data_IF_167228862277
#
_entry.id   IF_167228862277
#
_cell.length_a   1.000
_cell.length_b   1.000
_cell.length_c   1.000
_cell.angle_alpha   90.00
_cell.angle_beta   90.00
_cell.angle_gamma   90.00
#
_symmetry.space_group_name_H-M   'P 1'
#
loop_
_entity.id
_entity.type
_entity.pdbx_description
1 polymer ?
#
# COMPACT_ATOMS: atom_id res chain seq x y z
N UNK A 1 77.07 0.62 -7.35
CA UNK A 1 76.90 0.47 -6.55
C UNK A 1 78.52 0.85 -5.31
N UNK A 2 79.34 1.25 -4.92
CA UNK A 2 80.81 1.20 -3.88
C UNK A 2 80.44 0.73 -2.68
N UNK A 3 81.74 -0.05 -2.55
CA UNK A 3 81.54 -0.48 -1.21
C UNK A 3 81.51 0.45 0.22
N UNK A 4 81.80 1.23 0.15
CA UNK A 4 80.91 2.26 1.15
C UNK A 4 79.73 3.14 1.32
N UNK A 5 79.33 2.92 0.13
CA UNK A 5 77.77 3.32 0.03
C UNK A 5 77.11 1.68 0.24
N UNK A 6 77.37 0.48 -0.03
CA UNK A 6 76.73 -0.44 0.70
C UNK A 6 76.88 -0.39 1.85
N UNK A 7 77.73 -0.36 2.92
CA UNK A 7 78.03 -0.28 3.93
C UNK A 7 77.11 0.27 4.41
N UNK A 8 76.94 1.81 3.97
CA UNK A 8 75.86 2.62 4.40
C UNK A 8 74.59 2.47 4.52
N UNK A 9 73.93 1.49 3.97
CA UNK A 9 72.67 1.51 3.38
C UNK A 9 72.33 -0.58 4.86
N UNK A 10 73.15 -0.70 5.23
CA UNK A 10 73.06 -1.89 5.83
C UNK A 10 72.02 -2.02 7.00
N UNK A 11 72.26 -1.19 7.73
CA UNK A 11 71.19 -0.37 8.95
C UNK A 11 69.53 -0.45 8.39
N UNK A 12 69.32 0.75 7.47
CA UNK A 12 68.55 0.90 6.56
C UNK A 12 67.80 -0.41 6.21
N UNK A 13 68.57 -1.44 4.98
CA UNK A 13 67.92 -2.74 4.84
C UNK A 13 67.22 -3.54 5.96
N UNK A 14 67.67 -3.82 7.25
CA UNK A 14 67.78 -4.50 8.39
C UNK A 14 65.88 -3.87 9.10
N UNK A 15 66.12 -2.47 8.77
CA UNK A 15 65.01 -2.15 9.35
C UNK A 15 63.89 -1.73 8.47
N UNK A 16 64.26 -2.28 7.24
CA UNK A 16 62.84 -2.11 6.11
C UNK A 16 63.01 -0.73 5.94
N UNK A 17 63.45 0.22 6.08
CA UNK A 17 63.40 1.50 5.23
C UNK A 17 63.42 2.09 3.93
N UNK A 18 64.68 0.77 3.10
CA UNK A 18 64.99 1.18 1.90
C UNK A 18 63.45 0.75 0.63
N UNK A 19 63.44 1.48 -0.25
CA UNK A 19 62.24 1.69 -0.83
C UNK A 19 62.94 0.32 -2.00
N UNK A 20 61.91 -0.16 -2.75
CA UNK A 20 62.29 -1.52 -3.25
C UNK A 20 63.35 -1.31 -4.50
N UNK A 21 63.56 -0.19 -5.11
CA UNK A 21 64.15 0.38 -5.75
C UNK A 21 66.17 -0.02 -4.95
N UNK A 22 65.76 0.21 -3.77
CA UNK A 22 67.09 0.55 -3.10
C UNK A 22 67.73 -0.70 -2.75
N UNK A 23 66.42 -1.33 -2.13
CA UNK A 23 66.80 -2.75 -1.80
C UNK A 23 67.42 -3.92 -3.47
N UNK A 24 66.72 -3.31 -4.95
CA UNK A 24 67.59 -4.18 -4.97
C UNK A 24 68.73 -4.14 -5.61
N UNK A 25 69.09 -2.61 -5.53
CA UNK A 25 70.88 -2.08 -5.97
C UNK A 25 71.69 -2.45 -4.81
N UNK A 26 71.06 -2.69 -3.40
CA UNK A 26 71.57 -3.35 -1.97
C UNK A 26 71.98 -4.90 -2.37
N UNK A 27 70.84 -5.65 -2.89
CA UNK A 27 71.13 -6.95 -2.78
C UNK A 27 72.30 -6.95 -3.90
N UNK A 28 72.03 -6.60 -5.48
CA UNK A 28 73.11 -6.47 -6.12
C UNK A 28 74.22 -6.36 -5.84
N UNK A 29 74.60 -5.13 -4.99
CA UNK A 29 76.37 -4.77 -4.37
C UNK A 29 76.52 -5.66 -3.41
N UNK A 30 75.84 -6.16 -2.68
CA UNK A 30 76.00 -7.66 -1.55
C UNK A 30 76.66 -8.62 -2.45
N UNK A 31 76.33 -9.56 -3.49
CA UNK A 31 76.74 -10.20 -4.33
C UNK A 31 78.24 -9.76 -4.69
N UNK A 32 78.72 -8.89 -4.33
CA UNK A 32 80.29 -8.19 -5.16
C UNK A 32 80.92 -7.85 -3.84
N UNK A 33 80.60 -7.60 -2.85
CA UNK A 33 81.15 -7.17 -1.19
C UNK A 33 80.89 -8.38 -0.17
N UNK A 34 82.47 -9.17 -0.22
CA UNK A 34 81.91 -9.88 0.82
C UNK A 34 82.06 -8.96 2.16
N UNK A 35 82.72 -7.86 2.77
CA UNK A 35 82.76 -7.15 3.75
C UNK A 35 81.48 -6.42 4.07
N UNK A 36 80.94 -5.96 3.34
CA UNK A 36 78.66 -5.70 3.12
C UNK A 36 78.37 -6.95 3.63
N UNK A 37 78.62 -8.55 3.76
CA UNK A 37 77.86 -9.44 3.72
C UNK A 37 78.37 -9.81 5.19
N UNK A 38 79.37 -9.45 5.43
CA UNK A 38 79.58 -9.91 6.47
C UNK A 38 78.55 -9.27 8.07
N UNK A 39 79.39 -7.62 7.23
CA UNK A 39 78.41 -6.48 8.33
C UNK A 39 76.80 -6.67 8.14
N UNK A 40 75.93 -7.55 7.43
CA UNK A 40 74.87 -7.21 7.26
C UNK A 40 74.46 -8.22 8.04
N UNK A 41 75.49 -9.57 8.10
CA UNK A 41 75.39 -11.03 8.98
C UNK A 41 75.35 -10.43 10.68
N UNK A 42 76.41 -9.53 11.16
CA UNK A 42 76.37 -8.65 12.15
C UNK A 42 75.17 -8.29 13.17
N UNK A 43 74.49 -7.06 12.00
CA UNK A 43 73.46 -6.45 12.16
C UNK A 43 72.14 -6.74 12.45
N UNK A 44 72.11 -8.07 11.79
CA UNK A 44 70.42 -9.24 11.65
C UNK A 44 70.91 -10.16 13.30
N UNK A 45 72.27 -10.34 13.77
CA UNK A 45 72.87 -11.13 14.91
C UNK A 45 72.98 -10.43 16.07
N UNK A 46 72.82 -9.11 15.91
CA UNK A 46 72.40 -8.26 16.86
C UNK A 46 70.93 -7.55 17.24
N UNK A 47 70.39 -7.74 16.11
CA UNK A 47 68.96 -7.30 16.01
C UNK A 47 68.38 -8.54 16.49
N UNK A 48 68.27 -9.46 16.17
CA UNK A 48 67.71 -11.10 16.81
C UNK A 48 68.69 -11.05 18.66
N UNK A 49 69.79 -10.39 18.74
CA UNK A 49 69.98 -10.89 20.31
C UNK A 49 68.99 -9.61 21.39
N UNK A 50 68.44 -8.63 21.05
CA UNK A 50 67.90 -7.23 21.06
C UNK A 50 66.34 -7.94 20.87
N UNK A 51 65.97 -8.20 20.25
CA UNK A 51 64.73 -8.77 19.95
C UNK A 51 64.27 -9.87 21.19
N UNK A 52 65.42 -11.12 21.69
CA UNK A 52 65.00 -11.74 22.38
C UNK A 52 65.43 -11.46 23.59
N UNK A 53 65.65 -10.05 24.02
CA UNK A 53 65.54 -9.55 25.45
C UNK A 53 64.00 -9.31 26.06
N UNK A 54 63.73 -9.72 27.34
CA UNK A 54 62.66 -9.28 27.95
C UNK A 54 62.30 -7.91 27.57
N UNK A 55 61.04 -7.92 26.78
CA UNK A 55 60.60 -6.53 26.86
C UNK A 55 59.95 -6.31 28.36
N UNK A 56 60.11 -4.79 28.47
CA UNK A 56 59.36 -4.11 29.84
C UNK A 56 58.13 -3.85 29.44
N UNK A 57 57.49 -4.04 30.24
CA UNK A 57 56.12 -3.62 29.60
C UNK A 57 55.29 -2.36 29.84
N UNK A 58 54.89 -1.75 28.96
CA UNK A 58 54.19 -0.32 28.83
C UNK A 58 53.50 -0.20 30.11
N UNK A 59 53.83 1.28 31.03
CA UNK A 59 53.17 1.72 31.95
C UNK A 59 51.14 1.89 31.51
N UNK A 60 50.25 1.03 32.24
CA UNK A 60 49.08 1.06 31.76
C UNK A 60 48.49 2.42 31.71
N UNK A 61 49.01 3.59 32.00
CA UNK A 61 48.46 4.69 31.71
C UNK A 61 48.91 5.23 30.45
N UNK A 62 50.19 4.46 29.75
CA UNK A 62 50.09 5.10 28.78
C UNK A 62 49.59 4.11 27.42
N UNK A 63 49.63 2.53 27.65
CA UNK A 63 48.55 1.26 26.79
C UNK A 63 46.69 2.64 26.69
N UNK A 64 46.60 2.58 28.31
CA UNK A 64 45.11 3.43 27.85
C UNK A 64 44.82 4.86 27.11
N UNK A 65 46.04 5.63 27.34
CA UNK A 65 46.18 6.82 25.80
C UNK A 65 45.75 5.97 24.70
N UNK A 66 46.93 5.71 23.90
CA UNK A 66 47.22 5.07 23.23
C UNK A 66 45.95 4.25 22.52
N UNK A 67 45.48 3.13 23.20
CA UNK A 67 44.43 2.18 22.49
C UNK A 67 43.22 3.88 22.50
N UNK A 68 43.05 4.56 23.61
CA UNK A 68 42.02 5.74 23.93
C UNK A 68 41.68 6.48 22.29
N UNK A 69 42.93 6.55 21.52
CA UNK A 69 43.50 7.63 20.43
C UNK A 69 43.21 6.70 19.15
N UNK A 70 43.35 5.18 19.31
CA UNK A 70 43.43 4.58 18.77
C UNK A 70 41.67 4.35 17.84
N UNK A 71 41.69 4.40 19.38
CA UNK A 71 39.58 4.07 18.92
C UNK A 71 38.89 5.59 18.40
N UNK A 72 39.66 6.92 18.77
CA UNK A 72 39.35 7.90 18.08
C UNK A 72 39.29 8.15 16.64
N UNK A 73 41.14 7.88 16.06
CA UNK A 73 40.98 7.63 14.50
C UNK A 73 40.57 6.74 13.41
N UNK A 74 40.13 5.60 14.24
CA UNK A 74 39.19 4.78 13.41
C UNK A 74 37.67 4.94 13.06
N UNK A 75 37.70 5.97 13.82
CA UNK A 75 36.26 6.66 13.11
C UNK A 75 34.97 5.39 13.76
N UNK A 76 33.59 6.09 13.66
CA UNK A 76 33.21 5.45 14.33
C UNK A 76 31.71 5.23 13.29
N UNK A 77 32.22 3.91 12.15
CA UNK A 77 31.07 3.30 11.07
C UNK A 77 29.77 3.08 11.59
N UNK A 78 29.34 2.78 12.86
CA UNK A 78 28.08 2.36 13.29
C UNK A 78 26.94 3.61 13.63
N UNK A 79 27.32 4.89 13.56
CA UNK A 79 26.77 5.69 13.92
C UNK A 79 25.98 6.29 12.67
N UNK A 80 26.38 6.34 11.19
CA UNK A 80 26.02 6.71 9.88
C UNK A 80 24.94 5.75 9.31
N UNK A 81 25.50 4.10 9.84
CA UNK A 81 24.36 3.50 9.37
C UNK A 81 22.72 3.38 9.81
N UNK A 82 22.82 3.41 11.38
CA UNK A 82 21.69 3.74 12.59
C UNK A 82 20.78 4.82 12.06
N UNK A 83 21.37 6.14 11.44
CA UNK A 83 20.80 7.17 11.00
C UNK A 83 19.83 6.72 9.35
N UNK A 84 20.91 6.05 8.88
CA UNK A 84 20.58 5.60 7.10
C UNK A 84 18.98 5.04 7.45
N UNK A 85 18.95 3.74 8.21
CA UNK A 85 18.01 2.77 8.83
C UNK A 85 16.98 3.04 9.23
N UNK A 86 17.08 4.69 10.11
CA UNK A 86 16.05 5.39 10.90
C UNK A 86 15.18 6.74 9.77
N UNK A 87 16.22 7.09 8.75
CA UNK A 87 15.40 8.01 7.51
C UNK A 87 14.88 7.15 6.98
N UNK A 88 15.15 5.83 6.34
CA UNK A 88 14.65 4.56 5.46
C UNK A 88 13.09 4.23 6.31
N UNK A 89 13.22 3.84 7.66
CA UNK A 89 12.31 3.37 8.24
C UNK A 89 11.06 4.72 8.43
N UNK A 90 11.17 6.13 8.83
CA UNK A 90 10.42 7.04 8.37
C UNK A 90 9.57 7.07 7.08
N UNK A 91 10.62 6.91 6.05
CA UNK A 91 9.98 6.99 4.60
C UNK A 91 8.67 5.85 4.20
N UNK A 92 9.53 4.78 4.66
CA UNK A 92 8.41 3.04 5.04
C UNK A 92 7.48 3.84 5.59
N UNK A 93 7.05 4.33 6.61
CA UNK A 93 6.09 4.83 7.33
C UNK A 93 5.03 5.75 6.77
N UNK A 94 6.14 6.68 6.01
CA UNK A 94 4.78 7.75 5.63
C UNK A 94 4.55 7.31 3.95
N UNK A 95 4.95 6.41 3.35
CA UNK A 95 4.21 5.85 2.20
C UNK A 95 3.13 4.77 2.60
N UNK A 96 3.55 3.97 3.61
CA UNK A 96 2.39 3.17 3.99
C UNK A 96 1.37 4.00 4.80
N UNK A 97 1.22 5.42 5.46
CA UNK A 97 0.21 6.14 6.05
C UNK A 97 -0.53 6.65 4.65
N UNK A 98 -0.20 7.56 3.85
CA UNK A 98 -0.58 7.62 2.57
C UNK A 98 -1.32 6.11 1.85
N UNK A 99 -0.62 5.15 1.04
CA UNK A 99 -1.26 4.40 0.74
C UNK A 99 -2.13 4.04 1.21
N UNK A 100 -2.59 3.26 2.47
CA UNK A 100 -3.90 3.31 3.31
C UNK A 100 -4.77 4.35 4.00
N UNK A 101 -4.15 5.63 3.56
CA UNK A 101 -5.27 6.67 3.55
C UNK A 101 -5.96 6.79 2.47
N UNK A 102 -5.07 6.68 1.25
CA UNK A 102 -5.57 6.44 -0.17
C UNK A 102 -6.72 5.56 -0.53
N UNK A 103 -6.16 4.38 -0.26
CA UNK A 103 -7.01 3.10 -0.13
C UNK A 103 -8.21 3.46 0.41
N UNK A 104 -8.00 3.68 1.83
CA UNK A 104 -9.22 3.84 2.67
C UNK A 104 -10.45 5.07 2.31
N UNK A 105 -9.74 6.32 1.64
CA UNK A 105 -10.43 7.15 1.69
C UNK A 105 -11.15 7.17 0.24
N UNK A 106 -10.36 6.04 -1.25
CA UNK A 106 -11.10 5.95 -2.22
C UNK A 106 -12.13 5.10 -2.14
N UNK A 107 -12.33 3.75 -1.11
CA UNK A 107 -13.24 3.10 -0.26
C UNK A 107 -14.54 3.81 0.21
N UNK A 108 -13.85 4.34 1.44
CA UNK A 108 -15.49 5.27 1.76
C UNK A 108 -15.99 6.55 0.40
N UNK A 109 -14.92 7.18 -0.04
CA UNK A 109 -15.91 8.37 -1.33
C UNK A 109 -16.64 7.35 -2.55
N UNK A 110 -16.28 6.10 -2.73
CA UNK A 110 -17.53 5.41 -3.99
C UNK A 110 -18.72 5.07 -3.34
N UNK A 111 -18.51 4.74 -1.99
CA UNK A 111 -19.95 4.48 -1.58
C UNK A 111 -21.16 5.66 -1.19
N UNK A 112 -20.11 7.02 -0.87
CA UNK A 112 -20.59 8.00 -0.64
C UNK A 112 -21.12 8.55 -1.87
N UNK A 113 -20.41 8.69 -2.79
CA UNK A 113 -20.90 9.21 -4.33
C UNK A 113 -21.70 8.25 -4.77
N UNK A 114 -21.98 6.73 -4.45
CA UNK A 114 -22.92 6.17 -5.21
C UNK A 114 -24.45 5.80 -4.68
N UNK A 115 -24.15 6.51 -3.18
CA UNK A 115 -25.51 7.10 -2.07
C UNK A 115 -25.77 8.34 -3.19
N UNK A 116 -25.35 9.66 -3.25
CA UNK A 116 -25.67 10.32 -3.96
C UNK A 116 -26.25 10.63 -4.95
N UNK A 117 -25.97 9.71 -5.90
CA UNK A 117 -26.76 9.22 -7.02
C UNK A 117 -27.76 8.89 -7.10
N UNK A 118 -27.53 8.12 -6.00
CA UNK A 118 -28.92 7.03 -5.77
C UNK A 118 -30.44 8.27 -5.34
N UNK A 119 -29.99 8.92 -4.53
CA UNK A 119 -30.70 10.28 -3.81
C UNK A 119 -31.14 11.05 -5.03
N UNK A 120 -30.19 11.50 -6.00
CA UNK A 120 -30.16 12.27 -7.22
C UNK A 120 -31.73 11.82 -7.87
N UNK A 121 -31.27 10.36 -8.31
CA UNK A 121 -32.07 9.64 -9.39
C UNK A 121 -33.60 9.62 -8.76
N UNK A 122 -33.85 8.98 -6.93
CA UNK A 122 -35.02 9.27 -6.58
C UNK A 122 -35.91 10.56 -6.95
N UNK A 123 -35.11 12.14 -6.65
CA UNK A 123 -35.48 13.34 -6.47
C UNK A 123 -35.90 13.88 -7.72
N UNK A 124 -35.49 13.43 -8.78
CA UNK A 124 -35.80 13.44 -10.53
C UNK A 124 -37.51 12.77 -10.74
N UNK A 125 -37.78 11.63 -9.57
CA UNK A 125 -38.83 10.45 -9.89
C UNK A 125 -39.90 11.29 -8.90
N UNK A 126 -39.48 11.52 -7.51
CA UNK A 126 -40.17 12.55 -6.77
C UNK A 126 -40.59 13.90 -7.52
N UNK A 127 -40.19 14.67 -8.10
CA UNK A 127 -40.20 15.96 -8.49
C UNK A 127 -40.67 16.06 -9.81
N UNK A 128 -40.77 14.65 -10.84
CA UNK A 128 -41.67 15.00 -11.80
C UNK A 128 -42.98 14.47 -11.52
N UNK A 129 -43.58 15.09 -12.46
CA UNK A 129 -45.28 14.93 -12.31
C UNK A 129 -45.46 13.40 -12.78
N UNK A 130 -45.26 12.85 -13.77
CA UNK A 130 -44.94 11.29 -14.38
C UNK A 130 -44.27 10.53 -13.46
N UNK A 131 -43.16 10.97 -13.37
CA UNK A 131 -42.09 9.94 -12.30
C UNK A 131 -41.65 8.99 -12.89
N UNK A 132 -42.21 8.64 -14.11
CA UNK A 132 -41.87 6.99 -14.70
C UNK A 132 -41.97 7.40 -16.22
N UNK A 133 -41.65 6.40 -17.35
CA UNK A 133 -41.67 6.67 -18.80
C UNK A 133 -42.30 5.55 -19.12
N UNK A 134 -42.58 4.38 -18.28
CA UNK A 134 -44.04 3.74 -18.55
C UNK A 134 -44.60 3.54 -17.30
N UNK A 135 -45.72 4.19 -17.18
CA UNK A 135 -46.69 4.09 -15.97
C UNK A 135 -47.67 2.80 -16.32
N UNK A 136 -47.36 1.57 -15.81
CA UNK A 136 -48.01 0.67 -15.80
C UNK A 136 -48.01 0.02 -14.73
N UNK A 137 -48.83 -0.52 -13.99
CA UNK A 137 -49.13 -1.76 -12.71
C UNK A 137 -48.75 -3.55 -13.39
N UNK A 138 -48.70 -3.36 -14.61
CA UNK A 138 -48.71 -4.45 -14.89
C UNK A 138 -47.63 -4.97 -15.69
N UNK A 139 -46.79 -5.88 -15.18
CA UNK A 139 -45.32 -7.11 -15.37
C UNK A 139 -45.84 -6.98 -17.12
N UNK A 140 -46.78 -7.34 -17.75
CA UNK A 140 -46.23 -7.63 -18.99
C UNK A 140 -46.54 -6.33 -19.80
N UNK A 141 -47.05 -5.25 -19.74
CA UNK A 141 -46.26 -3.88 -19.97
C UNK A 141 -44.86 -3.22 -20.02
N UNK A 142 -44.71 -3.45 -18.17
CA UNK A 142 -43.43 -2.94 -18.06
C UNK A 142 -41.48 -3.69 -18.48
N UNK A 143 -41.66 -5.26 -19.10
CA UNK A 143 -40.98 -5.90 -19.03
C UNK A 143 -40.59 -5.67 -20.19
N UNK A 144 -41.52 -6.05 -21.34
CA UNK A 144 -41.12 -5.60 -22.55
C UNK A 144 -40.72 -4.15 -22.89
N UNK A 145 -41.38 -3.08 -22.65
CA UNK A 145 -40.71 -1.94 -22.23
C UNK A 145 -39.12 -1.42 -22.37
N UNK A 146 -38.35 -2.65 -21.28
CA UNK A 146 -36.88 -2.57 -20.78
C UNK A 146 -36.50 -3.35 -21.91
N UNK A 147 -36.93 -4.01 -22.69
CA UNK A 147 -36.50 -4.37 -23.94
C UNK A 147 -36.07 -3.46 -24.92
N UNK A 148 -34.60 -3.61 -25.39
CA UNK A 148 -33.56 -2.66 -26.02
C UNK A 148 -33.54 -1.22 -25.80
N UNK A 149 -34.13 -1.01 -24.34
CA UNK A 149 -33.16 0.24 -23.44
C UNK A 149 -32.24 -0.43 -22.76
N UNK A 150 -32.39 -1.56 -22.21
CA UNK A 150 -31.30 -2.27 -21.36
C UNK A 150 -30.84 -3.22 -22.10
N UNK A 151 -29.99 -4.06 -21.39
CA UNK A 151 -29.23 -5.29 -21.56
C UNK A 151 -29.52 -6.18 -20.84
N UNK A 152 -30.44 -6.37 -20.21
CA UNK A 152 -31.22 -7.25 -19.06
C UNK A 152 -32.51 -7.04 -18.76
N UNK A 153 -33.29 -7.73 -18.28
CA UNK A 153 -34.68 -8.00 -18.07
C UNK A 153 -34.90 -7.46 -16.05
N UNK A 154 -34.80 -7.02 -15.86
CA UNK A 154 -35.60 -6.67 -14.21
C UNK A 154 -36.80 -7.47 -13.99
N UNK A 155 -36.36 -8.27 -12.60
CA UNK A 155 -37.39 -8.89 -11.61
C UNK A 155 -38.42 -7.71 -11.70
N UNK A 156 -39.77 -7.72 -12.08
CA UNK A 156 -40.76 -6.26 -11.85
C UNK A 156 -42.05 -7.76 -11.10
N UNK A 157 -42.52 -7.04 -10.11
CA UNK A 157 -43.45 -7.80 -9.63
C UNK A 157 -44.50 -6.85 -9.01
N UNK A 158 -46.04 -6.80 -9.09
CA UNK A 158 -46.98 -6.14 -8.50
C UNK A 158 -46.96 -6.47 -7.23
N UNK A 159 -46.52 -5.36 -6.15
CA UNK A 159 -46.96 -5.64 -4.77
C UNK A 159 -47.81 -4.91 -4.34
N UNK A 160 -48.88 -5.13 -5.06
CA UNK A 160 -50.12 -3.73 -4.07
C UNK A 160 -51.02 -4.69 -3.25
N UNK A 161 -50.49 -5.85 -3.27
CA UNK A 161 -51.39 -6.69 -2.00
C UNK A 161 -50.66 -6.38 -1.01
N UNK A 162 -49.26 -5.91 -1.18
CA UNK A 162 -48.72 -5.57 0.56
C UNK A 162 -48.68 -4.49 0.65
N UNK A 163 -49.49 -3.61 -0.25
CA UNK A 163 -49.61 -1.71 0.20
C UNK A 163 -48.42 -0.98 -0.92
N UNK A 164 -47.87 -1.75 -1.61
CA UNK A 164 -47.09 -1.26 -2.74
C UNK A 164 -47.45 -1.10 -3.83
N UNK A 165 -47.96 -0.40 -4.30
CA UNK A 165 -48.60 -0.51 -5.98
C UNK A 165 -47.41 -0.38 -6.61
N UNK A 166 -47.30 -0.98 -8.00
CA UNK A 166 -46.23 -0.31 -8.82
C UNK A 166 -46.93 0.20 -10.01
N UNK A 167 -46.17 2.14 -10.08
CA UNK A 167 -46.37 2.67 -10.80
C UNK A 167 -46.24 2.68 -11.96
N UNK A 168 -44.70 2.27 -12.15
CA UNK A 168 -43.93 1.58 -13.75
C UNK A 168 -42.10 1.47 -13.37
N UNK A 169 -42.33 2.12 -14.67
CA UNK A 169 -40.50 1.95 -15.05
C UNK A 169 -39.90 2.96 -15.49
N UNK A 170 -38.34 2.88 -15.43
CA UNK A 170 -37.64 4.29 -16.12
C UNK A 170 -35.85 3.36 -16.29
N UNK A 171 -35.69 3.89 -16.88
CA UNK A 171 -34.21 3.78 -17.41
C UNK A 171 -33.23 5.21 -16.71
N UNK A 172 -32.27 5.04 -15.31
CA UNK A 172 -31.53 6.24 -15.29
C UNK A 172 -30.15 5.12 -15.40
N UNK A 173 -29.34 6.43 -15.25
CA UNK A 173 -27.71 6.44 -15.53
C UNK A 173 -27.21 6.52 -13.74
N UNK A 174 -27.07 5.91 -13.11
CA UNK A 174 -26.35 6.16 -11.89
C UNK A 174 -25.08 5.73 -12.00
N UNK A 175 -24.10 6.36 -11.54
CA UNK A 175 -22.75 6.45 -11.37
C UNK A 175 -21.89 5.75 -12.72
N UNK A 176 -22.39 6.15 -14.14
CA UNK A 176 -22.16 5.76 -15.20
C UNK A 176 -22.92 4.50 -16.09
N UNK A 177 -23.71 4.06 -14.88
CA UNK A 177 -24.58 2.56 -15.50
C UNK A 177 -25.56 3.20 -15.30
N UNK A 178 -26.32 2.01 -17.02
CA UNK A 178 -27.70 2.53 -17.09
C UNK A 178 -28.11 1.31 -16.22
N UNK A 179 -29.41 2.12 -15.35
CA UNK A 179 -29.88 1.07 -14.39
C UNK A 179 -31.58 1.44 -14.46
N UNK A 180 -32.18 -0.33 -14.10
CA UNK A 180 -33.65 -0.52 -14.30
C UNK A 180 -34.16 0.48 -13.11
N UNK A 181 -35.09 1.32 -13.26
CA UNK A 181 -35.81 1.62 -11.94
C UNK A 181 -37.44 1.91 -12.32
N UNK A 182 -37.36 0.77 -11.05
CA UNK A 182 -38.96 0.64 -10.54
C UNK A 182 -39.91 1.46 -9.77
N UNK A 183 -40.74 2.41 -10.09
CA UNK A 183 -41.41 3.16 -9.08
C UNK A 183 -42.45 2.76 -8.87
N UNK A 184 -42.69 2.70 -7.09
CA UNK A 184 -43.51 1.54 -6.18
C UNK A 184 -43.78 3.23 -5.77
N UNK A 185 -45.12 2.82 -4.71
CA UNK A 185 -46.05 3.64 -4.19
C UNK A 185 -46.22 3.60 -2.65
N UNK A 186 -45.98 4.10 -1.71
CA UNK A 186 -46.78 4.07 -0.56
C UNK A 186 -47.60 5.43 -0.11
N UNK A 187 -48.94 5.36 0.40
CA UNK A 187 -49.72 6.66 0.61
C UNK A 187 -49.41 7.35 -0.64
N UNK A 188 -48.79 8.85 -0.20
CA UNK A 188 -48.37 9.57 -1.31
C UNK A 188 -47.01 9.41 -1.64
N UNK A 189 -45.93 8.69 -0.49
CA UNK A 189 -44.25 8.89 -1.12
C UNK A 189 -44.19 7.73 -2.04
N UNK A 190 -43.25 8.07 -3.03
CA UNK A 190 -42.71 7.52 -4.21
C UNK A 190 -41.72 6.61 -3.61
N UNK A 191 -41.57 5.82 -3.95
CA UNK A 191 -40.06 4.73 -3.81
C UNK A 191 -39.53 4.01 -5.34
N UNK A 192 -38.31 5.00 -5.40
CA UNK A 192 -37.46 4.12 -6.23
C UNK A 192 -36.69 3.09 -5.73
N UNK A 193 -36.69 1.75 -6.46
CA UNK A 193 -36.11 0.76 -6.80
C UNK A 193 -35.31 0.38 -7.87
N UNK A 194 -34.17 0.79 -8.01
CA UNK A 194 -32.93 0.46 -8.64
C UNK A 194 -32.36 -0.17 -8.94
N UNK A 195 -32.46 -1.04 -9.96
CA UNK A 195 -32.02 -2.42 -10.25
C UNK A 195 -31.09 -2.75 -11.30
N UNK A 196 -29.65 -3.81 -11.08
CA UNK A 196 -28.83 -4.00 -11.77
C UNK A 196 -28.17 -5.59 -12.10
N UNK A 197 -27.91 -6.14 -12.71
CA UNK A 197 -27.21 -7.19 -12.68
C UNK A 197 -25.95 -6.98 -11.91
N UNK A 198 -25.75 -8.16 -10.96
CA UNK A 198 -24.41 -7.70 -10.19
C UNK A 198 -23.94 -9.58 -9.88
N UNK A 199 -23.03 -9.79 -9.61
CA UNK A 199 -22.12 -10.81 -9.10
C UNK A 199 -22.21 -11.00 -7.88
N UNK A 200 -21.98 -12.49 -7.08
CA UNK A 200 -22.18 -12.59 -6.14
C UNK A 200 -23.60 -13.25 -5.22
N UNK A 201 -23.11 -13.73 -4.11
CA UNK A 201 -24.31 -14.19 -3.36
C UNK A 201 -25.62 -13.37 -3.13
N UNK A 202 -26.73 -13.77 -2.48
CA UNK A 202 -27.94 -13.13 -2.35
C UNK A 202 -27.85 -12.53 -0.86
N UNK A 203 -28.30 -11.21 -0.62
CA UNK A 203 -28.09 -10.71 0.96
C UNK A 203 -29.41 -10.48 1.33
N UNK A 204 -29.30 -10.01 2.93
CA UNK A 204 -30.97 -9.73 3.57
C UNK A 204 -30.56 -8.36 3.14
N UNK A 205 -31.72 -7.51 3.17
CA UNK A 205 -32.20 -6.24 3.34
C UNK A 205 -31.81 -5.19 4.25
N UNK A 206 -30.39 -4.19 3.84
CA UNK A 206 -30.37 -3.48 5.38
C UNK A 206 -30.77 -2.61 4.93
N UNK A 207 -30.93 -1.60 5.96
CA UNK A 207 -31.78 -0.15 5.42
C UNK A 207 -30.97 0.76 6.81
N UNK A 208 -30.58 1.80 6.05
CA UNK A 208 -29.93 3.13 6.61
C UNK A 208 -31.09 4.59 6.15
N UNK A 209 -30.78 5.46 6.90
CA UNK A 209 -31.05 6.53 6.79
C UNK A 209 -30.28 8.33 6.41
N UNK A 210 -30.47 8.78 5.35
CA UNK A 210 -29.02 9.67 4.90
C UNK A 210 -30.27 10.82 4.13
N UNK A 211 -29.87 11.95 4.64
CA UNK A 211 -30.28 13.22 4.25
C UNK A 211 -32.01 13.32 4.68
N UNK A 212 -32.43 12.59 5.02
CA UNK A 212 -33.98 12.31 5.44
C UNK A 212 -34.45 10.99 5.03
N UNK A 213 -34.05 10.56 3.74
CA UNK A 213 -34.33 9.79 3.22
C UNK A 213 -34.16 8.21 3.28
N UNK A 214 -34.75 7.12 3.59
CA UNK A 214 -34.46 5.94 3.84
C UNK A 214 -33.74 5.35 2.75
N UNK A 215 -32.83 4.78 3.10
CA UNK A 215 -32.34 4.03 1.69
C UNK A 215 -32.46 1.68 1.86
N UNK A 216 -32.58 1.60 1.44
CA UNK A 216 -32.57 -0.16 1.05
C UNK A 216 -31.36 -0.43 0.40
N UNK A 217 -30.71 -1.18 0.39
CA UNK A 217 -29.70 -2.01 -0.05
C UNK A 217 -29.76 -3.70 0.06
N UNK A 218 -30.00 -4.34 -1.01
CA UNK A 218 -29.23 -6.28 -1.04
C UNK A 218 -28.88 -6.75 -2.40
N UNK A 219 -28.94 -7.58 -2.10
CA UNK A 219 -29.08 -9.02 -3.20
C UNK A 219 -29.80 -9.80 -3.45
N UNK A 220 -30.58 -9.89 -4.65
CA UNK A 220 -31.30 -11.18 -4.90
C UNK A 220 -31.53 -11.39 -6.54
N UNK A 221 -31.33 -12.47 -6.85
CA UNK A 221 -31.65 -13.34 -7.94
C UNK A 221 -30.94 -12.95 -8.83
N UNK A 222 -29.76 -12.46 -8.52
CA UNK A 222 -28.47 -11.99 -9.61
C UNK A 222 -28.81 -10.29 -9.87
N UNK A 223 -29.25 -10.02 -9.16
CA UNK A 223 -29.86 -8.32 -9.18
C UNK A 223 -29.30 -7.57 -8.05
N UNK A 224 -27.99 -6.17 -7.95
CA UNK A 224 -28.71 -5.82 -7.14
C UNK A 224 -29.15 -4.63 -6.93
N UNK A 225 -29.97 -4.70 -5.88
CA UNK A 225 -31.16 -3.68 -5.31
C UNK A 225 -31.15 -2.79 -4.23
N UNK A 226 -31.46 -1.44 -4.94
CA UNK A 226 -30.82 0.04 -4.17
C UNK A 226 -32.52 0.56 -4.13
N UNK A 227 -32.85 1.03 -2.85
CA UNK A 227 -34.10 1.73 -3.00
C UNK A 227 -34.17 3.16 -2.23
N UNK A 228 -34.67 3.92 -2.62
CA UNK A 228 -34.26 5.17 -2.03
C UNK A 228 -36.43 5.99 -1.99
N UNK A 229 -36.38 6.29 -0.72
CA UNK A 229 -37.83 7.23 -0.15
C UNK A 229 -37.92 7.68 0.64
N UNK A 230 -38.54 8.90 0.75
CA UNK A 230 -38.93 9.93 1.62
C UNK A 230 -40.31 9.29 2.63
N UNK A 231 -39.61 8.07 3.12
CA UNK A 231 -40.79 7.03 4.17
C UNK A 231 -39.77 6.83 5.36
N UNK A 232 -40.48 5.91 6.46
CA UNK A 232 -40.10 6.02 7.46
C UNK A 232 -39.10 4.48 7.47
N UNK A 233 -38.09 4.19 8.08
CA UNK A 233 -37.16 2.80 7.86
C UNK A 233 -37.85 1.72 8.06
N UNK A 234 -38.83 1.67 9.28
CA UNK A 234 -39.85 0.48 9.00
C UNK A 234 -40.32 0.21 7.85
N UNK A 235 -41.03 1.20 7.13
CA UNK A 235 -41.81 1.05 5.85
C UNK A 235 -41.11 0.79 4.75
N UNK A 236 -39.72 0.98 4.87
CA UNK A 236 -38.62 0.84 4.10
C UNK A 236 -38.32 -0.55 4.03
N UNK A 237 -38.67 -0.90 5.36
CA UNK A 237 -37.70 -2.48 5.42
C UNK A 237 -38.63 -3.42 5.28
N UNK A 238 -40.30 -3.26 5.36
CA UNK A 238 -41.13 -3.58 4.90
C UNK A 238 -41.52 -3.96 3.32
N UNK A 239 -41.24 -2.55 2.85
CA UNK A 239 -41.12 -2.61 1.26
C UNK A 239 -40.19 -3.79 0.67
N UNK A 240 -38.47 -3.43 1.40
CA UNK A 240 -37.53 -4.37 0.80
C UNK A 240 -37.99 -6.02 1.28
N UNK A 241 -38.17 -6.18 2.18
CA UNK A 241 -38.58 -7.85 2.57
C UNK A 241 -39.86 -7.71 1.37
N UNK A 242 -40.57 -7.40 1.21
CA UNK A 242 -41.78 -7.73 0.06
C UNK A 242 -41.22 -8.36 -1.01
N UNK A 243 -39.93 -7.14 -1.37
CA UNK A 243 -39.73 -7.16 -3.54
C UNK A 243 -38.70 -8.72 -2.78
N UNK A 244 -37.95 -8.64 -1.93
CA UNK A 244 -37.27 -9.75 -1.29
C UNK A 244 -37.46 -11.35 -1.97
N UNK A 245 -38.59 -11.24 -0.94
CA UNK A 245 -39.75 -12.66 -0.82
C UNK A 245 -40.61 -12.79 -2.43
N UNK A 246 -40.90 -11.88 -3.06
CA UNK A 246 -41.36 -12.19 -4.13
C UNK A 246 -40.10 -12.30 -5.81
N UNK A 247 -39.05 -12.04 -5.40
CA UNK A 247 -38.33 -12.44 -6.38
C UNK A 247 -37.83 -14.02 -6.02
N UNK A 248 -37.34 -14.31 -4.83
CA UNK A 248 -37.20 -15.63 -4.11
C UNK A 248 -38.39 -16.37 -4.77
N UNK A 249 -39.55 -15.76 -5.17
CA UNK A 249 -40.65 -16.92 -5.76
C UNK A 249 -40.62 -17.07 -7.31
N UNK A 250 -39.57 -16.24 -7.68
CA UNK A 250 -39.33 -17.01 -9.46
C UNK A 250 -38.55 -17.70 -9.78
N UNK A 251 -37.58 -18.05 -8.58
CA UNK A 251 -36.24 -19.32 -8.88
C UNK A 251 -37.65 -20.78 -8.42
#
# INVERSE_FOLDING_TARGET
MDCPTCEAMVDAYVDGELSATENAAFEQALAECPGCRARLEAARDMSRLLRGMPAEPAPDLLRARIERELRSIAGRPRERERERVRWLAMAASLIVALGVGWIGGSMLGQGARETDALVAGYLRVAMSDSGVEVASSDRHTVKPWFAGRIDYSPPVHDLTAQGFPLLGGRVDLIDGRKAAVLVYRRNQHRIALTLWPASGGDTTPSVDQRDGFALADWRRGGFAMRAVADLSPAEMKSFAAAVDRAVAADR
#
